data_IF_366375480417
#
_entry.id   IF_366375480417
#
_cell.length_a   1.000
_cell.length_b   1.000
_cell.length_c   1.000
_cell.angle_alpha   90.00
_cell.angle_beta   90.00
_cell.angle_gamma   90.00
#
_symmetry.space_group_name_H-M   'P 1'
#
loop_
_entity.id
_entity.type
_entity.pdbx_description
1 polymer ?
#
# COMPACT_ATOMS: atom_id res chain seq x y z
N UNK A 1 -8.75 7.28 14.86
CA UNK A 1 -9.03 6.48 16.26
C UNK A 1 -7.79 6.66 17.08
N UNK A 2 -7.87 6.27 18.30
CA UNK A 2 -6.96 5.73 19.47
C UNK A 2 -6.13 4.56 19.60
N UNK A 3 -4.92 4.23 18.56
CA UNK A 3 -4.45 2.89 18.79
C UNK A 3 -4.60 2.16 17.55
N UNK A 4 -5.28 3.01 16.56
CA UNK A 4 -4.77 2.73 15.15
C UNK A 4 -3.98 3.60 14.16
N UNK A 5 -3.19 3.15 13.74
CA UNK A 5 -2.48 3.45 12.57
C UNK A 5 -2.56 2.96 11.59
N UNK A 6 -2.86 3.67 10.50
CA UNK A 6 -3.19 3.75 8.54
C UNK A 6 -1.38 4.18 8.22
N UNK A 7 -1.33 3.18 7.22
CA UNK A 7 -0.26 3.58 5.75
C UNK A 7 -1.47 3.31 4.79
N UNK A 8 -0.63 4.68 4.14
CA UNK A 8 -1.71 4.99 2.22
C UNK A 8 -0.75 4.98 1.65
N UNK A 9 -0.75 4.20 0.83
CA UNK A 9 0.73 4.20 -0.88
C UNK A 9 -0.60 4.27 -1.54
N UNK A 10 -1.25 5.77 -2.09
CA UNK A 10 -1.76 5.66 -3.45
C UNK A 10 -0.85 6.39 -4.59
N UNK A 11 -1.00 5.39 -5.85
CA UNK A 11 -0.28 5.75 -6.96
C UNK A 11 -0.82 6.54 -8.15
N UNK A 12 -0.79 7.09 -9.00
CA UNK A 12 -1.21 8.25 -9.52
C UNK A 12 -0.94 7.07 -11.08
N UNK A 13 -1.66 6.79 -11.40
CA UNK A 13 -1.83 6.45 -13.07
C UNK A 13 -1.57 6.91 -14.24
N UNK A 14 -0.12 6.76 -15.04
CA UNK A 14 0.50 7.65 -15.94
C UNK A 14 2.09 8.06 -15.56
N UNK A 15 2.30 9.19 -16.16
CA UNK A 15 3.64 9.68 -15.89
C UNK A 15 3.55 11.31 -15.57
N UNK A 16 4.60 11.57 -14.90
CA UNK A 16 4.47 13.24 -14.53
C UNK A 16 4.11 13.99 -13.75
N UNK A 17 3.15 15.52 -13.66
CA UNK A 17 2.61 16.27 -12.63
C UNK A 17 1.26 15.92 -12.22
N UNK A 18 0.65 15.53 -13.06
CA UNK A 18 -0.62 15.00 -13.32
C UNK A 18 -1.09 14.02 -12.61
N UNK A 19 0.39 12.63 -13.09
CA UNK A 19 0.07 11.50 -11.74
C UNK A 19 0.16 11.74 -10.50
N UNK A 20 1.54 11.89 -10.05
CA UNK A 20 1.51 13.28 -9.09
C UNK A 20 1.14 14.27 -8.05
N UNK A 21 0.59 14.85 -9.29
CA UNK A 21 -0.74 15.64 -7.93
C UNK A 21 -1.85 14.71 -7.45
N UNK A 22 -2.44 13.75 -8.36
CA UNK A 22 -3.48 12.73 -8.13
C UNK A 22 -3.34 12.31 -7.01
N UNK A 23 -2.14 11.49 -7.13
CA UNK A 23 -1.55 10.80 -5.80
C UNK A 23 -1.77 11.16 -4.89
N UNK A 24 -1.48 12.19 -4.45
CA UNK A 24 -1.29 13.42 -3.29
C UNK A 24 -2.25 13.81 -2.69
N UNK A 25 -3.32 14.46 -4.11
CA UNK A 25 -4.39 14.48 -3.65
C UNK A 25 -5.41 13.65 -3.06
N UNK A 26 -5.41 12.38 -3.48
CA UNK A 26 -5.86 11.08 -3.21
C UNK A 26 -5.22 10.79 -1.10
N UNK A 27 -3.98 10.65 -0.99
CA UNK A 27 -3.50 10.87 0.08
C UNK A 27 -3.79 11.61 0.89
N UNK A 28 -4.17 13.26 1.07
CA UNK A 28 -4.26 14.28 1.68
C UNK A 28 -5.86 14.07 1.85
N UNK A 29 -6.84 13.75 1.18
CA UNK A 29 -8.32 13.49 1.04
C UNK A 29 -8.54 12.39 1.80
N UNK A 30 -7.95 11.15 1.62
CA UNK A 30 -8.36 10.20 2.30
C UNK A 30 -7.55 10.63 4.28
N UNK A 31 -6.43 10.56 4.48
CA UNK A 31 -5.76 11.20 5.59
C UNK A 31 -6.56 12.69 6.67
N UNK A 32 -7.38 13.63 6.15
CA UNK A 32 -7.94 14.53 6.29
C UNK A 32 -9.54 13.41 6.65
N UNK A 33 -10.07 12.88 6.08
CA UNK A 33 -11.61 12.29 5.95
C UNK A 33 -11.22 11.18 7.35
N UNK A 34 -10.24 10.72 7.31
CA UNK A 34 -9.85 9.67 8.48
C UNK A 34 -10.03 10.47 9.65
N UNK A 35 -9.13 11.49 9.61
CA UNK A 35 -8.74 12.12 11.21
C UNK A 35 -10.31 12.94 11.19
N UNK A 36 -10.50 13.29 10.62
CA UNK A 36 -12.41 13.60 10.95
C UNK A 36 -13.39 12.68 11.13
N UNK A 37 -13.09 11.56 11.38
CA UNK A 37 -13.55 10.49 12.03
C UNK A 37 -14.42 10.16 11.09
N UNK A 38 -14.36 10.03 9.58
CA UNK A 38 -15.40 9.73 8.55
C UNK A 38 -14.56 7.75 8.51
N UNK A 39 -15.38 6.87 8.32
CA UNK A 39 -15.36 5.53 8.22
C UNK A 39 -14.16 5.41 6.99
N UNK A 40 -13.09 4.36 6.93
CA UNK A 40 -12.68 4.18 5.68
C UNK A 40 -13.17 4.13 4.60
N UNK A 41 -14.20 3.33 4.37
CA UNK A 41 -15.59 2.85 3.19
C UNK A 41 -16.00 4.14 2.64
N UNK A 42 -16.27 4.62 3.87
CA UNK A 42 -16.87 6.14 3.44
C UNK A 42 -15.67 7.16 2.85
N UNK A 43 -14.63 7.15 2.95
CA UNK A 43 -13.67 8.00 2.74
C UNK A 43 -13.16 7.56 1.22
N UNK A 44 -13.19 6.20 1.13
CA UNK A 44 -12.86 5.67 0.14
C UNK A 44 -13.63 6.15 -1.11
N UNK A 45 -15.03 5.69 -0.89
CA UNK A 45 -16.16 6.22 -1.42
C UNK A 45 -15.94 7.77 -2.39
N UNK A 46 -16.11 9.06 -1.15
CA UNK A 46 -16.41 10.25 -1.26
C UNK A 46 -14.88 10.47 -2.36
N UNK A 47 -13.44 9.86 -2.20
CA UNK A 47 -12.20 9.88 -2.81
C UNK A 47 -12.82 9.08 -4.38
N UNK A 48 -12.88 8.34 -3.99
CA UNK A 48 -13.27 7.87 -5.89
C UNK A 48 -14.48 8.32 -6.83
N UNK A 49 -15.56 9.68 -6.16
CA UNK A 49 -16.35 10.50 -6.33
C UNK A 49 -15.90 11.39 -6.82
N UNK A 50 -15.12 12.16 -5.72
CA UNK A 50 -13.99 13.32 -6.19
C UNK A 50 -12.96 13.20 -7.46
N UNK A 51 -12.43 11.83 -7.88
CA UNK A 51 -11.64 11.80 -8.54
C UNK A 51 -12.32 11.60 -9.67
N UNK A 52 -13.54 11.06 -9.64
CA UNK A 52 -14.70 10.98 -10.94
C UNK A 52 -15.24 12.37 -11.50
N UNK A 53 -15.58 13.02 -10.53
CA UNK A 53 -15.62 14.56 -10.97
C UNK A 53 -14.05 15.55 -12.25
N UNK A 54 -13.29 14.94 -11.05
CA UNK A 54 -12.57 15.94 -11.54
C UNK A 54 -11.80 15.49 -12.88
N UNK A 55 -11.88 14.27 -13.13
CA UNK A 55 -11.68 13.57 -14.52
C UNK A 55 -12.63 13.88 -15.72
N UNK A 56 -12.65 15.13 -15.82
CA UNK A 56 -12.83 15.47 -17.16
C UNK A 56 -12.05 14.13 -18.52
N UNK A 57 -10.91 13.52 -18.65
CA UNK A 57 -10.06 12.81 -18.74
C UNK A 57 -8.80 12.28 -17.62
N UNK A 58 -9.24 10.75 -17.49
CA UNK A 58 -7.90 10.16 -16.62
C UNK A 58 -7.11 10.13 -15.80
N UNK A 59 -8.12 10.72 -14.51
CA UNK A 59 -7.31 10.96 -13.35
C UNK A 59 -7.54 9.51 -12.63
N UNK A 60 -6.87 8.58 -12.59
CA UNK A 60 -6.79 7.27 -12.01
C UNK A 60 -6.03 7.13 -11.05
N UNK A 61 -6.02 6.12 -9.82
CA UNK A 61 -4.64 6.65 -8.96
C UNK A 61 -5.23 4.71 -8.66
N UNK A 62 -4.48 4.21 -7.96
CA UNK A 62 -4.04 2.52 -7.03
C UNK A 62 -4.35 2.78 -5.71
N UNK A 63 -5.05 2.66 -4.85
CA UNK A 63 -4.78 2.79 -3.41
C UNK A 63 -4.64 1.67 -2.58
N UNK A 64 -3.65 1.67 -2.34
CA UNK A 64 -2.93 0.44 -0.83
C UNK A 64 -2.95 0.81 0.06
N UNK A 65 -4.14 0.59 0.83
CA UNK A 65 -4.04 0.97 2.84
C UNK A 65 -3.56 -0.13 3.68
N UNK A 66 -2.80 0.01 4.67
CA UNK A 66 -2.67 -1.07 5.67
C UNK A 66 -3.35 -0.32 6.99
N UNK A 67 -4.50 -0.97 7.53
CA UNK A 67 -4.64 -0.40 8.52
C UNK A 67 -4.49 -1.47 10.09
N UNK A 68 -3.49 -1.13 10.90
CA UNK A 68 -3.48 -1.82 12.29
C UNK A 68 -3.86 -1.09 13.07
N UNK A 69 -4.82 -2.06 13.61
CA UNK A 69 -5.19 -2.27 15.36
C UNK A 69 -3.64 -2.46 16.12
N UNK A 70 -3.15 -1.29 17.31
CA UNK A 70 -2.38 -1.46 17.61
C UNK A 70 -2.20 -2.54 19.44
N UNK A 71 -3.69 -2.66 19.50
CA UNK A 71 -4.27 -3.23 20.94
C UNK A 71 -4.40 -5.09 20.66
N UNK A 72 -4.59 -5.38 19.25
CA UNK A 72 -4.85 -6.74 18.67
C UNK A 72 -3.83 -7.36 17.84
N UNK A 73 -3.33 -6.55 17.38
CA UNK A 73 -2.16 -6.67 16.15
C UNK A 73 -3.16 -7.31 15.04
N UNK A 74 -4.31 -6.71 14.77
CA UNK A 74 -5.41 -7.11 13.51
C UNK A 74 -5.08 -5.57 12.40
N UNK A 75 -4.46 -6.49 11.45
CA UNK A 75 -4.00 -5.77 10.53
C UNK A 75 -5.41 -5.73 9.14
N UNK A 76 -5.53 -4.58 8.86
CA UNK A 76 -6.40 -4.75 7.43
C UNK A 76 -5.94 -3.79 6.34
N UNK A 77 -6.35 -4.76 5.25
CA UNK A 77 -5.59 -3.98 3.93
C UNK A 77 -6.94 -4.13 3.22
N UNK A 78 -6.85 -2.78 2.75
CA UNK A 78 -7.62 -2.27 1.44
C UNK A 78 -7.08 -2.12 0.06
N UNK A 79 -7.23 -2.50 -0.94
CA UNK A 79 -6.96 -2.20 -2.20
C UNK A 79 -7.97 -1.92 -2.83
N UNK A 80 -7.23 -0.77 -4.00
CA UNK A 80 -8.00 -0.49 -5.00
C UNK A 80 -7.06 -0.64 -6.18
N UNK A 81 -6.71 -1.17 -7.37
CA UNK A 81 -5.58 -1.71 -8.35
C UNK A 81 -4.43 -1.32 -7.76
N UNK A 82 -4.30 -1.95 -6.77
CA UNK A 82 -2.62 -1.55 -5.91
C UNK A 82 -2.13 -2.96 -6.22
N UNK A 83 -0.74 -2.49 -6.74
CA UNK A 83 0.04 -3.59 -6.03
C UNK A 83 -0.07 -4.59 -5.65
N UNK A 84 0.40 -6.02 -4.83
CA UNK A 84 0.96 -6.66 -4.08
C UNK A 84 1.49 -5.76 -2.53
N UNK A 85 0.31 -6.57 -1.53
CA UNK A 85 1.14 -5.85 -0.34
C UNK A 85 1.41 -7.52 0.19
N UNK A 86 2.85 -7.04 0.57
CA UNK A 86 3.69 -8.64 1.47
C UNK A 86 3.71 -8.53 2.71
N UNK A 87 3.61 -9.84 3.21
CA UNK A 87 3.45 -9.92 5.00
C UNK A 87 4.86 -11.25 5.12
N UNK A 88 5.36 -11.37 5.85
CA UNK A 88 6.23 -12.12 6.58
C UNK A 88 5.03 -12.63 8.13
N UNK A 89 4.48 -13.72 8.03
CA UNK A 89 3.65 -13.92 9.43
C UNK A 89 4.48 -15.33 9.95
N UNK A 90 4.84 -15.50 11.39
CA UNK A 90 5.16 -16.44 11.97
C UNK A 90 6.62 -17.05 11.17
N UNK A 91 7.16 -16.43 10.55
CA UNK A 91 8.42 -16.66 9.44
C UNK A 91 7.94 -17.25 8.28
N UNK A 92 7.12 -17.02 7.77
CA UNK A 92 6.65 -17.28 6.12
C UNK A 92 5.62 -16.32 5.68
N UNK A 93 6.81 -16.09 4.62
CA UNK A 93 6.11 -14.97 3.44
C UNK A 93 4.92 -15.06 2.71
N UNK A 94 4.20 -14.55 2.13
CA UNK A 94 3.51 -14.24 1.51
C UNK A 94 2.91 -13.20 1.19
N UNK A 95 2.00 -12.68 0.25
CA UNK A 95 1.04 -11.68 -0.22
C UNK A 95 -0.53 -11.31 0.14
N UNK A 96 -0.48 -10.35 -0.36
CA UNK A 96 -2.36 -9.72 -0.42
C UNK A 96 -2.42 -9.26 -2.03
N UNK A 97 -3.03 -10.16 -2.59
CA UNK A 97 -3.45 -9.19 -3.77
C UNK A 97 -4.87 -9.08 -4.09
N UNK A 98 -5.33 -7.90 -4.70
CA UNK A 98 -6.91 -7.66 -4.82
C UNK A 98 -6.83 -7.34 -6.45
N UNK A 99 -8.28 -8.08 -7.35
CA UNK A 99 -8.47 -7.88 -8.58
C UNK A 99 -9.44 -6.39 -8.91
N UNK A 100 -9.75 -5.88 -7.82
CA UNK A 100 -10.29 -4.51 -7.83
C UNK A 100 -9.61 -3.41 -8.83
N UNK A 101 -10.51 -2.71 -9.32
CA UNK A 101 -10.33 -1.71 -10.26
C UNK A 101 -9.46 -0.22 -9.55
N UNK A 102 -8.73 0.34 -10.06
CA UNK A 102 -8.23 1.50 -9.57
C UNK A 102 -9.05 2.82 -9.40
N UNK A 103 -9.32 3.46 -8.37
CA UNK A 103 -10.10 4.43 -7.98
C UNK A 103 -10.09 5.90 -9.28
N UNK A 104 -11.65 6.30 -9.70
CA UNK A 104 -11.90 7.24 -10.70
C UNK A 104 -12.06 6.66 -11.90
N UNK A 105 -12.23 5.16 -12.01
CA UNK A 105 -12.58 4.53 -12.96
C UNK A 105 -14.41 4.54 -13.32
N UNK A 106 -14.78 4.02 -11.77
CA UNK A 106 -16.31 4.02 -12.38
C UNK A 106 -17.24 4.30 -10.97
N UNK A 107 -17.80 5.28 -11.15
CA UNK A 107 -19.12 5.08 -10.06
C UNK A 107 -19.22 3.72 -9.29
N UNK A 108 -19.16 3.67 -7.79
CA UNK A 108 -19.52 2.56 -6.93
C UNK A 108 -18.59 0.91 -7.29
N UNK A 109 -16.96 2.06 -7.07
CA UNK A 109 -16.15 0.99 -6.92
C UNK A 109 -16.35 0.07 -5.07
N UNK A 110 -16.10 -0.96 -5.53
CA UNK A 110 -16.11 -1.68 -4.69
C UNK A 110 -14.45 -1.91 -3.87
N UNK A 111 -14.46 -1.55 -2.45
CA UNK A 111 -12.84 -2.18 -2.09
C UNK A 111 -12.71 -3.24 -1.38
N UNK A 112 -11.70 -4.15 -2.25
CA UNK A 112 -11.77 -5.29 -1.24
C UNK A 112 -11.08 -5.36 -0.03
N UNK A 113 -11.20 -5.29 1.07
CA UNK A 113 -10.84 -5.99 2.63
C UNK A 113 -10.56 -7.06 2.62
N UNK A 114 -9.16 -6.89 3.26
CA UNK A 114 -8.47 -8.70 3.90
C UNK A 114 -8.02 -8.50 5.23
N UNK A 115 -8.05 -9.13 6.02
CA UNK A 115 -7.85 -9.23 7.77
C UNK A 115 -6.86 -10.00 7.63
N UNK A 116 -6.11 -9.97 8.29
CA UNK A 116 -4.95 -10.78 9.19
C UNK A 116 -4.87 -10.06 10.89
N UNK A 117 -4.61 -11.32 11.53
CA UNK A 117 -3.78 -11.03 12.80
C UNK A 117 -1.94 -11.10 13.10
N UNK A 118 -1.56 -10.32 13.07
CA UNK A 118 -0.07 -10.31 13.50
C UNK A 118 0.52 -9.93 14.58
N UNK A 119 1.89 -10.93 14.81
CA UNK A 119 2.57 -10.87 16.00
C UNK A 119 3.43 -9.98 15.59
N UNK A 120 4.14 -10.03 17.32
CA UNK A 120 5.51 -9.16 17.50
C UNK A 120 6.36 -10.26 16.20
N UNK A 121 7.49 -9.41 15.47
CA UNK A 121 8.43 -9.65 14.77
C UNK A 121 8.27 -10.06 13.30
N UNK A 122 6.41 -9.85 13.33
CA UNK A 122 5.72 -10.13 11.82
C UNK A 122 6.05 -8.60 11.03
N UNK A 123 5.74 -9.29 9.94
CA UNK A 123 6.41 -7.73 8.43
C UNK A 123 5.19 -7.29 7.63
N UNK A 124 4.91 -6.53 7.58
CA UNK A 124 3.86 -6.01 6.51
C UNK A 124 5.06 -5.16 5.26
N UNK A 125 4.58 -5.24 4.57
CA UNK A 125 5.80 -4.41 3.05
C UNK A 125 4.80 -4.15 2.15
N UNK A 126 4.28 -2.55 1.97
CA UNK A 126 3.66 -2.43 0.33
C UNK A 126 4.69 -1.82 -0.23
N UNK A 127 4.49 -1.94 -1.42
CA UNK A 127 5.39 -1.78 -2.67
C UNK A 127 4.41 -0.68 -3.82
N UNK A 128 5.36 0.16 -4.40
CA UNK A 128 4.57 0.86 -5.83
C UNK A 128 5.05 -0.27 -6.87
N UNK A 129 4.36 -0.19 -7.76
CA UNK A 129 3.98 -1.15 -8.71
C UNK A 129 5.66 -0.94 -9.80
N UNK A 130 6.68 0.28 -9.54
CA UNK A 130 7.73 0.27 -9.63
C UNK A 130 8.82 -0.49 -9.38
N UNK A 131 8.32 -0.88 -8.09
CA UNK A 131 9.29 -1.95 -7.75
C UNK A 131 8.79 -3.15 -7.88
N UNK A 132 8.23 -3.76 -9.02
CA UNK A 132 7.93 -4.99 -8.96
C UNK A 132 7.95 -5.19 -10.37
N UNK A 133 8.81 -4.70 -11.19
CA UNK A 133 8.88 -4.52 -12.59
C UNK A 133 10.16 -5.80 -13.03
N UNK A 134 10.87 -6.42 -12.00
CA UNK A 134 11.40 -7.98 -12.34
C UNK A 134 10.72 -9.02 -11.39
N UNK A 135 9.17 -8.78 -11.20
CA UNK A 135 8.85 -9.85 -10.63
C UNK A 135 8.25 -10.10 -9.36
N UNK A 136 7.69 -10.45 -8.60
CA UNK A 136 7.95 -10.78 -6.90
C UNK A 136 8.11 -11.54 -6.60
N UNK A 137 8.85 -12.69 -6.84
CA UNK A 137 8.58 -13.72 -5.76
C UNK A 137 9.70 -13.78 -5.31
N UNK A 138 10.69 -13.09 -5.17
CA UNK A 138 11.96 -12.85 -4.51
C UNK A 138 12.23 -12.02 -3.32
N UNK A 139 10.78 -11.34 -3.93
CA UNK A 139 10.76 -10.16 -2.25
C UNK A 139 9.91 -11.48 -1.14
N UNK A 140 8.62 -12.59 -1.66
CA UNK A 140 8.74 -13.08 -0.55
C UNK A 140 9.47 -13.62 0.08
N UNK A 141 10.88 -14.36 -0.88
CA UNK A 141 11.92 -15.50 -0.48
C UNK A 141 12.85 -14.58 0.84
N UNK A 142 13.17 -12.97 0.24
CA UNK A 142 13.61 -12.54 1.15
C UNK A 142 12.90 -12.16 2.04
N UNK A 143 11.94 -11.73 2.63
CA UNK A 143 11.26 -11.63 3.60
C UNK A 143 11.01 -12.78 4.58
N UNK A 144 11.10 -14.07 3.65
CA UNK A 144 11.08 -15.44 4.42
C UNK A 144 12.71 -15.51 5.27
N UNK A 145 13.59 -15.27 4.58
CA UNK A 145 14.87 -15.15 5.48
C UNK A 145 15.67 -14.27 5.58
N UNK A 146 14.54 -12.82 5.70
CA UNK A 146 15.30 -11.88 6.79
C UNK A 146 15.00 -12.55 8.43
N UNK A 147 16.37 -12.09 9.01
CA UNK A 147 16.66 -12.01 10.55
C UNK A 147 17.08 -10.93 10.96
N UNK A 148 16.88 -9.59 10.37
CA UNK A 148 17.07 -8.32 11.08
C UNK A 148 15.48 -8.23 11.97
N UNK A 149 15.92 -7.02 12.37
CA UNK A 149 14.83 -5.92 13.42
C UNK A 149 15.05 -4.71 12.88
N UNK A 150 15.45 -4.41 12.33
CA UNK A 150 15.38 -2.83 11.61
C UNK A 150 14.51 -2.87 10.15
N UNK A 151 13.58 -2.05 10.27
CA UNK A 151 12.52 -2.17 9.21
C UNK A 151 13.33 -1.26 8.15
N UNK A 152 13.91 -0.06 8.63
CA UNK A 152 14.56 1.25 7.90
C UNK A 152 15.97 0.20 6.72
N UNK A 153 16.83 -0.69 7.64
CA UNK A 153 17.79 -1.25 6.78
C UNK A 153 16.77 -2.44 5.93
N UNK A 154 15.84 -3.09 5.81
CA UNK A 154 14.92 -3.96 5.09
C UNK A 154 14.35 -2.92 3.96
N UNK A 155 13.46 -2.15 4.25
CA UNK A 155 13.42 -1.30 3.47
C UNK A 155 14.29 -0.19 2.39
N UNK A 156 15.13 -0.30 2.41
CA UNK A 156 16.69 0.56 1.93
C UNK A 156 17.40 -1.18 0.66
N UNK A 157 17.32 -1.92 1.70
CA UNK A 157 17.62 -3.48 0.96
C UNK A 157 16.79 -4.02 -0.05
N UNK A 158 15.52 -3.90 0.28
CA UNK A 158 14.33 -4.15 -0.92
C UNK A 158 14.38 -2.92 -1.88
N UNK A 159 14.35 -2.12 -1.76
CA UNK A 159 14.31 -0.78 -2.38
C UNK A 159 15.88 -1.19 -3.39
N UNK A 160 16.86 -1.35 -2.88
CA UNK A 160 17.90 -1.78 -3.63
C UNK A 160 18.10 -2.44 -5.12
N UNK A 161 17.32 -3.89 -4.57
CA UNK A 161 17.22 -5.11 -5.10
C UNK A 161 15.76 -4.98 -6.08
N UNK A 162 14.84 -4.15 -5.99
CA UNK A 162 14.30 -3.87 -6.53
C UNK A 162 14.44 -3.06 -8.22
N UNK A 163 15.40 -1.75 -7.48
CA UNK A 163 16.38 -1.19 -8.31
C UNK A 163 17.54 -2.42 -9.77
N UNK A 164 17.92 -2.84 -8.88
CA UNK A 164 18.89 -3.83 -9.54
C UNK A 164 18.22 -5.17 -10.77
N UNK A 165 16.86 -5.27 -10.09
CA UNK A 165 16.12 -7.02 -10.89
C UNK A 165 15.32 -6.09 -12.13
N UNK A 166 15.02 -4.46 -12.30
CA UNK A 166 14.46 -3.72 -13.25
C UNK A 166 15.29 -3.93 -14.19
N UNK A 167 14.77 -4.56 -15.31
CA UNK A 167 15.08 -4.99 -16.84
C UNK A 167 14.83 -4.14 -17.99
N UNK A 168 13.60 -3.52 -17.37
CA UNK A 168 12.80 -2.98 -18.69
C UNK A 168 13.05 -1.88 -19.35
N UNK A 169 13.82 -0.92 -19.08
CA UNK A 169 14.84 0.10 -19.09
C UNK A 169 13.53 1.40 -18.80
N UNK A 170 12.36 1.35 -18.27
CA UNK A 170 11.43 1.89 -17.63
C UNK A 170 11.99 2.62 -16.32
N UNK A 171 12.10 3.94 -16.35
CA UNK A 171 12.31 4.24 -15.13
C UNK A 171 11.03 4.87 -14.16
N UNK A 172 10.55 4.16 -13.74
CA UNK A 172 9.57 4.41 -12.87
C UNK A 172 9.88 4.31 -11.13
N UNK A 173 8.98 5.20 -9.95
CA UNK A 173 9.31 5.57 -9.09
C UNK A 173 9.44 4.44 -8.22
N UNK A 174 10.28 4.17 -7.13
CA UNK A 174 10.01 2.99 -6.47
C UNK A 174 10.11 3.25 -4.94
N UNK A 175 8.68 3.00 -4.57
CA UNK A 175 8.55 3.53 -3.13
C UNK A 175 8.06 1.83 -2.14
N UNK A 176 9.41 1.79 -1.16
CA UNK A 176 8.92 0.59 -0.30
C UNK A 176 8.96 1.21 1.26
N UNK A 177 7.72 0.69 2.03
CA UNK A 177 7.19 1.00 2.90
C UNK A 177 7.33 -0.71 4.14
N UNK A 178 7.82 -0.62 5.12
CA UNK A 178 7.76 -1.22 5.71
C UNK A 178 7.45 -1.41 7.18
N UNK A 179 6.55 -1.77 7.56
CA UNK A 179 5.91 -2.24 8.94
C UNK A 179 6.66 -3.29 9.83
N UNK A 180 6.94 -3.18 11.13
CA UNK A 180 7.48 -4.59 11.78
C UNK A 180 6.35 -4.11 13.12
N UNK A 181 5.73 -5.31 13.45
CA UNK A 181 5.23 -5.15 14.80
C UNK A 181 6.15 -5.38 15.93
N UNK A 182 6.02 -4.61 16.87
CA UNK A 182 6.78 -4.52 17.86
C UNK A 182 5.95 -4.45 19.27
N UNK A 183 6.33 -5.18 20.50
CA UNK A 183 5.47 -5.27 21.61
C UNK A 183 5.90 -4.17 21.91
N UNK A 184 4.73 -3.15 22.58
CA UNK A 184 4.52 -1.96 23.06
C UNK A 184 5.42 -2.36 24.52
N UNK A 185 6.58 -1.08 25.05
CA UNK A 185 6.57 -1.54 26.40
C UNK A 185 5.63 -1.21 27.50
#
# INVERSE_FOLDING_TARGET
QIGRVNVILPDGMGSGGAAAFDSTMTAELLRRLIEAGVSLDAALKLVNSALLVKSGDESLSTIDIVGVDLYTGCVDFYKAGAAPTFLRKSGRGGYVESSSLPVGILGGVTFEKNTVTLREGDLVVMVSDGALAGGFDWLVSDLEHYAGDDPKELSEQLAAESKRRRSDGHEDDITVIVLMLERGV
#
